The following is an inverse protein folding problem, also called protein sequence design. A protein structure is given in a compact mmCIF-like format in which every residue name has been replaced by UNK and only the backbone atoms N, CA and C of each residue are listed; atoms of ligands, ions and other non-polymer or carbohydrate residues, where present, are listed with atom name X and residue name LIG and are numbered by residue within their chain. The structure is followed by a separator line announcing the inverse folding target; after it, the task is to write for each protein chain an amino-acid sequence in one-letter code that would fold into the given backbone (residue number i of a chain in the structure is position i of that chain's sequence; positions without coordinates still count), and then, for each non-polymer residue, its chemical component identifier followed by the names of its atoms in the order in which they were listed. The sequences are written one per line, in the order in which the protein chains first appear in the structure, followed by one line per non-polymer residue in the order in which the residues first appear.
data_IF_659194359477
#
_entry.id   IF_659194359477
#
_cell.length_a   1.000
_cell.length_b   1.000
_cell.length_c   1.000
_cell.angle_alpha   90.00
_cell.angle_beta   90.00
_cell.angle_gamma   90.00
#
_symmetry.space_group_name_H-M   'P 1'
#
loop_
_entity.id
_entity.type
_entity.pdbx_description
1 polymer ?
#
# COMPACT_ATOMS: atom_id res chain seq x y z
N UNK A 1 0.06 19.43 6.42
CA UNK A 1 -0.67 18.71 6.44
C UNK A 1 -0.31 17.23 6.82
N UNK A 2 -0.33 16.85 8.29
CA UNK A 2 0.60 15.76 8.62
C UNK A 2 -0.06 14.45 8.47
N UNK A 3 0.87 13.54 8.34
CA UNK A 3 0.26 12.16 7.96
C UNK A 3 1.19 11.30 9.19
N UNK A 4 0.38 9.81 9.12
CA UNK A 4 1.22 8.86 9.95
C UNK A 4 1.22 7.66 9.17
N UNK A 5 2.98 7.54 9.01
CA UNK A 5 3.12 6.07 7.92
C UNK A 5 3.30 4.88 8.52
N UNK A 6 2.67 3.57 8.30
CA UNK A 6 3.16 2.26 8.72
C UNK A 6 3.93 2.11 7.77
N UNK A 7 4.99 1.34 8.40
CA UNK A 7 5.72 0.20 7.76
C UNK A 7 5.73 -0.76 8.71
N UNK A 8 5.78 -2.37 7.98
CA UNK A 8 5.87 -3.75 8.43
C UNK A 8 7.01 -4.51 8.06
N UNK A 9 8.37 -4.55 9.10
CA UNK A 9 9.08 -5.06 8.59
C UNK A 9 8.81 -7.04 9.41
N UNK A 10 9.07 -7.97 8.34
CA UNK A 10 9.35 -9.46 8.34
C UNK A 10 10.66 -9.89 7.91
N UNK A 11 11.72 -9.30 8.86
CA UNK A 11 12.89 -9.56 8.91
C UNK A 11 13.85 -8.57 7.41
N UNK A 12 13.42 -7.66 7.12
CA UNK A 12 13.38 -6.73 6.85
C UNK A 12 14.53 -5.18 7.16
N UNK A 13 14.77 -5.33 8.58
CA UNK A 13 15.47 -3.62 8.67
C UNK A 13 15.98 -3.38 8.69
N UNK A 14 17.19 -3.93 7.29
CA UNK A 14 18.10 -3.11 6.60
C UNK A 14 17.24 -2.53 5.25
N UNK A 15 16.09 -2.85 5.04
CA UNK A 15 15.43 -1.68 4.19
C UNK A 15 14.54 -1.20 4.52
N UNK A 16 13.92 -0.99 6.19
CA UNK A 16 13.25 -0.33 6.92
C UNK A 16 14.43 0.50 7.18
N UNK A 17 15.74 0.36 7.98
CA UNK A 17 16.38 1.54 7.83
C UNK A 17 16.62 2.02 6.51
N UNK A 18 17.08 2.28 5.52
CA UNK A 18 17.04 3.43 4.69
C UNK A 18 15.86 3.51 3.96
N UNK A 19 14.96 3.20 4.12
CA UNK A 19 13.53 3.44 3.98
C UNK A 19 13.88 5.10 4.78
N UNK A 20 13.39 4.71 6.35
CA UNK A 20 13.50 5.64 7.30
C UNK A 20 14.39 6.98 7.02
N UNK A 21 16.08 6.63 6.16
CA UNK A 21 16.28 7.97 6.19
C UNK A 21 16.30 8.66 4.55
N UNK A 22 15.53 8.13 3.73
CA UNK A 22 14.84 8.39 2.73
C UNK A 22 13.55 9.31 3.21
N UNK A 23 13.23 9.14 3.92
CA UNK A 23 11.67 9.72 4.12
C UNK A 23 11.86 10.59 5.43
N UNK A 24 13.07 10.81 6.44
CA UNK A 24 13.63 12.24 6.50
C UNK A 24 14.54 13.14 5.82
N UNK A 25 15.37 12.55 4.66
CA UNK A 25 15.58 13.16 3.63
C UNK A 25 14.67 14.33 2.42
N UNK A 26 13.50 13.35 1.94
CA UNK A 26 13.01 13.73 0.58
C UNK A 26 11.43 14.19 1.29
N UNK A 27 11.28 13.72 2.58
CA UNK A 27 9.67 14.13 2.77
C UNK A 27 9.35 14.38 4.37
N UNK A 28 10.22 14.83 4.58
CA UNK A 28 10.08 15.04 6.13
C UNK A 28 8.72 16.46 6.70
N UNK A 29 8.67 16.98 6.06
CA UNK A 29 7.63 18.10 5.81
C UNK A 29 6.34 17.65 5.58
N UNK A 30 5.65 16.63 5.13
CA UNK A 30 4.66 15.63 5.13
C UNK A 30 4.27 14.57 6.34
N UNK A 31 5.48 14.21 6.77
CA UNK A 31 5.45 13.27 7.92
C UNK A 31 5.53 13.60 9.04
N UNK A 32 4.75 13.36 9.92
CA UNK A 32 4.36 14.02 11.62
C UNK A 32 4.42 12.80 12.27
N UNK A 33 4.53 11.31 11.86
CA UNK A 33 5.01 9.97 12.26
C UNK A 33 5.20 8.96 11.56
N UNK A 34 6.17 8.05 12.38
CA UNK A 34 5.96 6.56 11.45
C UNK A 34 6.33 5.78 12.42
N UNK A 35 5.45 4.74 11.76
CA UNK A 35 5.45 3.28 13.15
C UNK A 35 6.10 2.35 12.37
N UNK A 36 6.70 1.14 12.59
CA UNK A 36 7.51 0.52 12.52
C UNK A 36 6.87 -0.87 13.13
N UNK A 37 6.81 -1.71 12.63
CA UNK A 37 6.05 -2.90 13.20
C UNK A 37 6.65 -4.40 12.56
N UNK A 38 7.85 -4.36 13.45
CA UNK A 38 8.43 -5.89 13.82
C UNK A 38 7.75 -6.95 14.04
N UNK A 39 7.50 -7.58 12.88
CA UNK A 39 6.19 -8.92 12.74
C UNK A 39 7.26 -9.95 13.14
N UNK A 40 8.24 -10.39 12.70
CA UNK A 40 9.09 -10.78 13.69
C UNK A 40 11.15 -10.29 14.66
N UNK A 41 11.27 -11.06 15.17
CA UNK A 41 12.31 -10.36 16.11
C UNK A 41 13.66 -9.87 14.85
N UNK A 42 14.10 -8.64 15.23
CA UNK A 42 14.63 -8.02 14.60
C UNK A 42 15.61 -6.84 15.29
N UNK A 43 16.69 -6.70 15.02
CA UNK A 43 17.80 -5.57 15.89
C UNK A 43 16.78 -4.89 15.76
N UNK A 44 17.82 -3.78 16.80
CA UNK A 44 16.95 -2.43 16.83
C UNK A 44 17.63 -1.60 15.91
N UNK A 45 16.71 -0.35 15.32
CA UNK A 45 17.08 0.01 14.39
C UNK A 45 17.99 1.44 15.03
N UNK A 46 18.78 2.17 14.42
CA UNK A 46 19.96 2.72 14.25
C UNK A 46 19.28 4.53 13.97
N UNK A 47 19.38 4.78 15.43
CA UNK A 47 18.61 6.52 15.14
C UNK A 47 20.02 7.58 15.21
N UNK A 48 19.86 8.21 13.90
CA UNK A 48 20.73 9.30 13.44
C UNK A 48 21.05 10.06 14.91
N UNK A 49 22.18 11.01 14.78
CA UNK A 49 22.48 11.80 16.18
C UNK A 49 22.01 12.84 16.32
N UNK A 50 21.12 13.35 15.51
CA UNK A 50 20.01 14.34 15.54
C UNK A 50 19.08 13.83 15.30
N UNK A 51 18.69 12.73 15.45
CA UNK A 51 17.09 12.34 15.51
C UNK A 51 16.29 12.27 14.28
N UNK A 52 15.40 11.61 14.69
CA UNK A 52 14.13 11.79 13.51
C UNK A 52 13.98 13.02 13.20
N UNK A 53 13.46 13.46 11.81
CA UNK A 53 12.73 14.78 12.15
C UNK A 53 11.09 14.98 12.30
N UNK A 54 10.73 13.25 12.12
CA UNK A 54 9.29 12.30 12.70
C UNK A 54 9.79 12.12 13.75
N UNK A 55 8.23 11.65 14.27
CA UNK A 55 8.31 10.59 15.78
C UNK A 55 8.58 9.21 15.16
N UNK A 56 9.34 8.63 15.86
CA UNK A 56 9.27 7.47 15.31
C UNK A 56 8.41 6.63 16.72
N UNK A 57 7.84 5.49 16.16
CA UNK A 57 7.02 4.35 17.18
C UNK A 57 7.89 2.91 16.71
N UNK A 58 7.97 2.32 17.51
CA UNK A 58 8.52 0.45 17.06
C UNK A 58 7.37 -0.11 17.40
N UNK A 59 6.65 -1.06 17.15
CA UNK A 59 5.96 -2.55 17.73
C UNK A 59 6.27 -3.30 17.62
N UNK A 60 6.63 -4.22 17.97
CA UNK A 60 7.32 -5.58 18.42
C UNK A 60 5.80 -6.70 18.41
N UNK A 61 6.01 -7.40 17.64
CA UNK A 61 4.58 -8.66 17.58
C UNK A 61 5.60 -9.77 18.31
N UNK A 62 4.33 -10.23 19.41
CA UNK A 62 4.82 -11.43 20.03
C UNK A 62 4.68 -12.98 18.67
N UNK A 63 4.02 -12.64 18.07
CA UNK A 63 4.26 -13.56 17.26
C UNK A 63 3.86 -13.08 15.58
N UNK A 64 3.83 -13.48 14.58
CA UNK A 64 3.63 -12.88 12.80
C UNK A 64 1.93 -12.95 13.21
N UNK A 65 1.36 -11.65 12.14
CA UNK A 65 0.31 -11.36 12.11
C UNK A 65 0.01 -11.10 10.18
N UNK A 66 -1.14 -10.84 9.73
CA UNK A 66 -1.28 -11.13 8.77
C UNK A 66 -1.25 -9.51 7.98
N UNK A 67 -0.97 -8.84 7.15
CA UNK A 67 -0.33 -7.70 6.60
C UNK A 67 -1.52 -6.46 6.96
N UNK A 68 -2.57 -6.99 6.93
CA UNK A 68 -3.52 -5.92 7.00
C UNK A 68 -3.85 -5.61 8.80
N UNK A 69 -3.69 -6.76 9.63
CA UNK A 69 -3.86 -6.87 11.13
C UNK A 69 -2.66 -5.82 11.48
N UNK A 70 -1.15 -5.97 10.80
CA UNK A 70 -0.51 -5.07 11.21
C UNK A 70 -0.49 -3.67 10.95
N UNK A 71 -0.68 -3.34 9.64
CA UNK A 71 -0.86 -1.64 9.68
C UNK A 71 -2.46 -1.19 10.00
N UNK A 72 -2.95 -1.77 10.21
CA UNK A 72 -4.70 -1.97 11.26
C UNK A 72 -3.57 -1.53 12.90
N UNK A 73 -3.11 -2.31 13.04
CA UNK A 73 -2.34 -1.92 14.78
C UNK A 73 -1.88 -0.59 14.56
N UNK A 74 -1.08 -0.31 13.48
CA UNK A 74 -0.26 0.73 13.87
C UNK A 74 -0.63 2.05 13.48
N UNK A 75 -2.00 1.98 12.69
CA UNK A 75 -2.35 3.17 12.71
C UNK A 75 -4.25 3.18 13.68
N UNK A 76 -4.18 2.10 14.46
CA UNK A 76 -5.24 2.03 15.46
C UNK A 76 -5.02 3.55 16.16
N UNK A 77 -6.10 4.66 15.94
CA UNK A 77 -6.25 5.81 16.86
C UNK A 77 -5.25 6.83 16.30
N UNK A 78 -4.91 6.86 15.22
CA UNK A 78 -3.89 7.82 14.31
C UNK A 78 -5.45 9.46 14.15
N UNK A 79 -4.65 10.24 14.45
CA UNK A 79 -5.23 11.68 14.44
C UNK A 79 -4.73 12.57 13.20
N UNK A 80 -3.73 11.79 12.85
CA UNK A 80 -2.82 12.77 11.50
C UNK A 80 -4.14 12.85 10.58
N UNK A 81 -4.24 13.67 9.56
CA UNK A 81 -5.67 14.23 8.41
C UNK A 81 -4.96 13.04 7.40
N UNK A 82 -3.87 12.50 7.46
CA UNK A 82 -3.72 11.08 6.44
C UNK A 82 -2.77 9.78 6.73
N UNK A 83 -3.41 8.86 6.51
CA UNK A 83 -2.61 7.84 6.74
C UNK A 83 -2.13 7.16 5.91
N UNK A 84 -0.74 6.46 6.14
CA UNK A 84 0.31 6.10 4.67
C UNK A 84 0.52 4.50 4.86
N UNK A 85 0.28 3.78 3.74
CA UNK A 85 0.32 2.07 4.35
C UNK A 85 1.56 2.14 3.19
N UNK A 86 3.22 1.76 3.97
CA UNK A 86 3.93 1.68 2.91
C UNK A 86 5.20 0.16 3.23
N UNK A 87 5.38 -0.24 1.65
CA UNK A 87 6.47 -1.42 2.18
C UNK A 87 7.76 -0.88 2.67
N UNK A 88 8.88 -1.66 3.06
CA UNK A 88 9.78 -1.77 3.02
C UNK A 88 10.92 -1.76 1.84
N UNK A 89 10.32 -2.40 1.01
CA UNK A 89 11.12 -2.93 -0.12
C UNK A 89 10.92 -1.27 -0.96
N UNK A 90 10.07 -0.25 -0.97
CA UNK A 90 9.46 1.10 -1.33
C UNK A 90 11.04 1.59 -1.43
N UNK A 91 11.72 2.53 -2.52
CA UNK A 91 12.64 3.49 -2.70
C UNK A 91 12.19 4.45 -2.96
N UNK A 92 12.28 5.71 -2.50
CA UNK A 92 12.48 7.11 -2.79
C UNK A 92 13.33 7.85 -3.93
N UNK A 93 12.64 8.20 -5.11
CA UNK A 93 13.23 8.29 -6.02
C UNK A 93 14.39 10.25 -5.12
N UNK A 94 15.31 10.47 -4.97
CA UNK A 94 16.33 11.55 -4.05
C UNK A 94 16.24 13.14 -4.70
N UNK A 95 15.16 13.11 -5.80
CA UNK A 95 14.58 13.95 -6.40
C UNK A 95 13.84 14.71 -6.63
N UNK A 96 12.80 13.70 -6.03
CA UNK A 96 11.38 14.39 -5.80
C UNK A 96 10.77 13.70 -4.41
N UNK A 97 9.79 14.76 -4.27
CA UNK A 97 9.01 14.88 -2.70
C UNK A 97 7.47 13.91 -3.16
N UNK A 98 7.37 12.56 -2.77
CA UNK A 98 6.69 12.05 -3.56
C UNK A 98 5.37 11.94 -2.39
N UNK A 99 5.58 12.09 -1.22
CA UNK A 99 4.60 12.50 -0.25
C UNK A 99 3.74 13.81 -0.90
N UNK A 100 4.67 14.72 -0.66
CA UNK A 100 4.01 16.17 -0.71
C UNK A 100 2.35 16.14 -2.08
N UNK A 101 2.85 15.39 -3.18
CA UNK A 101 2.15 14.88 -4.21
C UNK A 101 1.12 14.23 -3.45
N UNK A 102 1.31 12.85 -3.25
CA UNK A 102 0.34 11.87 -2.38
C UNK A 102 -0.57 12.88 -1.43
N UNK A 103 -0.22 13.33 -0.70
CA UNK A 103 -1.17 14.27 0.25
C UNK A 103 -2.20 15.11 -0.62
N UNK A 104 -1.59 15.78 -1.69
CA UNK A 104 -2.03 16.74 -2.62
C UNK A 104 -3.59 16.21 -3.40
N UNK A 105 -3.15 14.98 -4.04
CA UNK A 105 -3.67 13.96 -4.40
C UNK A 105 -4.95 13.58 -3.60
N UNK A 106 -4.72 12.92 -2.37
CA UNK A 106 -5.48 12.43 -1.23
C UNK A 106 -6.37 13.79 -0.63
N UNK A 107 -6.30 15.02 -1.20
CA UNK A 107 -6.77 15.94 -0.72
C UNK A 107 -8.16 16.35 -1.53
N UNK A 108 -7.97 16.00 -2.82
CA UNK A 108 -8.90 16.79 -3.70
C UNK A 108 -10.39 15.77 -3.09
N UNK A 109 -11.34 16.47 -3.60
CA UNK A 109 -12.87 15.61 -3.24
C UNK A 109 -13.03 14.38 -3.96
N UNK A 110 -13.72 13.87 -2.96
CA UNK A 110 -13.74 11.92 -3.21
C UNK A 110 -13.19 11.35 -3.48
N UNK A 111 -11.41 11.80 -3.56
CA UNK A 111 -10.71 10.50 -3.40
C UNK A 111 -10.48 10.08 -2.00
N UNK A 112 -10.62 8.69 -2.16
CA UNK A 112 -10.31 7.59 -1.15
C UNK A 112 -8.88 7.30 -0.64
N UNK A 113 -8.20 7.02 -1.69
CA UNK A 113 -6.83 6.81 -1.99
C UNK A 113 -5.98 7.13 -3.47
N UNK A 114 -4.86 7.68 -2.83
CA UNK A 114 -3.31 8.15 -3.55
C UNK A 114 -2.79 7.30 -3.58
N UNK A 115 -1.93 6.95 -4.73
CA UNK A 115 -0.88 5.78 -5.10
C UNK A 115 0.21 6.80 -5.84
N UNK A 116 1.61 6.67 -6.25
CA UNK A 116 2.15 7.04 -7.11
C UNK A 116 2.23 5.79 -8.02
N UNK A 117 3.00 5.96 -9.29
CA UNK A 117 3.72 5.01 -10.61
C UNK A 117 4.49 4.51 -9.36
N UNK A 118 4.55 3.28 -9.72
CA UNK A 118 5.26 2.28 -9.11
C UNK A 118 6.62 1.99 -10.77
N UNK A 119 7.66 1.35 -10.20
CA UNK A 119 8.99 1.46 -11.33
C UNK A 119 9.68 0.34 -10.49
N UNK A 120 9.95 -0.72 -11.33
CA UNK A 120 10.51 -1.88 -11.04
C UNK A 120 12.31 -1.23 -11.06
N UNK A 121 13.49 -2.07 -10.54
CA UNK A 121 14.77 -1.79 -9.89
C UNK A 121 15.30 -0.87 -11.40
N UNK A 122 15.17 -1.21 -12.78
CA UNK A 122 15.45 -1.15 -13.97
C UNK A 122 14.49 0.03 -14.49
N UNK A 123 13.91 0.84 -13.75
CA UNK A 123 13.42 2.12 -13.72
C UNK A 123 11.69 1.91 -14.68
N UNK A 124 11.55 0.64 -15.23
CA UNK A 124 10.57 0.18 -15.86
C UNK A 124 9.33 0.40 -15.27
N UNK A 125 7.72 0.81 -15.82
CA UNK A 125 6.79 0.90 -15.08
C UNK A 125 6.16 -0.40 -14.73
N UNK A 126 6.06 -0.21 -13.48
CA UNK A 126 5.00 -1.60 -12.98
C UNK A 126 3.57 -1.64 -13.15
N UNK A 127 3.16 -2.70 -13.07
CA UNK A 127 1.68 -2.73 -13.26
C UNK A 127 1.21 -2.90 -11.64
N UNK A 128 0.72 -1.58 -11.20
CA UNK A 128 0.28 -1.82 -9.94
C UNK A 128 -1.34 -1.76 -10.39
N UNK A 129 -1.73 -1.03 -11.09
CA UNK A 129 -3.30 -0.59 -11.41
C UNK A 129 -3.67 -1.74 -12.44
N UNK A 130 -4.86 -2.26 -11.73
CA UNK A 130 -5.20 -3.65 -12.20
C UNK A 130 -6.83 -3.92 -11.97
N UNK A 131 -8.03 -4.57 -12.95
CA UNK A 131 -9.37 -5.11 -12.76
C UNK A 131 -9.62 -5.76 -11.64
N UNK A 132 -10.28 -5.94 -11.31
CA UNK A 132 -11.04 -7.13 -10.02
C UNK A 132 -10.33 -8.14 -10.46
N UNK A 133 -9.69 -9.20 -9.73
CA UNK A 133 -9.28 -10.86 -10.27
C UNK A 133 -10.67 -11.49 -10.13
N UNK A 134 -10.95 -11.74 -11.55
CA UNK A 134 -12.08 -12.97 -11.76
C UNK A 134 -11.02 -14.00 -12.44
N UNK A 135 -11.45 -15.50 -12.44
CA UNK A 135 -10.92 -15.97 -13.08
C UNK A 135 -10.73 -15.86 -14.55
N UNK A 136 -11.96 -15.33 -15.26
CA UNK A 136 -11.36 -14.96 -16.45
C UNK A 136 -10.44 -13.33 -16.84
N UNK A 137 -10.33 -12.79 -15.47
CA UNK A 137 -9.29 -11.91 -15.72
C UNK A 137 -7.85 -12.44 -15.61
N UNK A 138 -7.54 -13.25 -14.62
CA UNK A 138 -6.36 -14.01 -14.35
C UNK A 138 -6.20 -14.81 -15.52
N UNK A 139 -7.16 -15.49 -16.21
CA UNK A 139 -6.57 -16.44 -17.35
C UNK A 139 -6.15 -15.27 -18.55
N UNK A 140 -6.91 -14.15 -18.74
CA UNK A 140 -6.34 -13.25 -20.13
C UNK A 140 -5.32 -12.64 -19.68
N UNK A 141 -5.16 -12.46 -18.27
CA UNK A 141 -3.69 -12.14 -18.04
C UNK A 141 -2.50 -13.10 -18.10
N UNK A 142 -2.78 -14.13 -17.84
CA UNK A 142 -1.40 -15.30 -17.94
C UNK A 142 -1.52 -16.05 -18.83
N UNK A 143 -2.37 -15.89 -20.53
CA UNK A 143 -2.63 -16.73 -21.23
C UNK A 143 -2.27 -15.30 -22.48
N UNK A 144 -3.07 -14.24 -22.40
CA UNK A 144 -3.05 -13.17 -23.51
C UNK A 144 -1.72 -11.94 -23.17
N UNK A 145 -1.34 -12.05 -22.03
CA UNK A 145 -0.81 -10.79 -21.60
C UNK A 145 -1.17 -9.51 -21.93
N UNK A 146 -2.31 -9.48 -21.61
CA UNK A 146 -3.45 -7.99 -21.98
C UNK A 146 -2.94 -7.05 -20.81
N UNK A 147 -2.35 -5.82 -21.16
CA UNK A 147 -2.85 -4.75 -20.10
C UNK A 147 -3.88 -4.38 -19.93
N UNK A 148 -4.58 -4.58 -18.49
CA UNK A 148 -5.91 -3.99 -18.10
C UNK A 148 -6.31 -2.79 -18.29
N UNK A 149 -7.70 -2.31 -18.97
CA UNK A 149 -7.79 -0.95 -19.05
C UNK A 149 -8.69 0.06 -18.11
N UNK A 150 -8.90 -0.99 -17.10
CA UNK A 150 -9.81 -0.71 -15.83
C UNK A 150 -8.46 -0.51 -14.73
N UNK A 151 -8.95 0.73 -13.32
CA UNK A 151 -8.20 0.40 -12.36
C UNK A 151 -9.37 0.52 -10.96
N UNK A 152 -9.13 -0.91 -10.98
CA UNK A 152 -10.83 -1.89 -9.97
C UNK A 152 -9.38 -1.49 -8.79
N UNK A 153 -8.44 -1.56 -8.09
CA UNK A 153 -7.77 -1.72 -7.58
C UNK A 153 -6.79 -1.57 -7.29
N UNK A 154 -5.05 -1.26 -6.96
CA UNK A 154 -4.04 -0.79 -6.47
C UNK A 154 -3.22 -1.93 -5.89
N UNK A 155 -1.91 -2.03 -5.71
CA UNK A 155 -1.24 -2.92 -4.77
C UNK A 155 -0.97 -1.45 -3.85
N UNK A 156 -0.80 -2.15 -2.40
CA UNK A 156 -0.68 -1.73 -0.78
C UNK A 156 0.80 -1.41 -0.94
N UNK A 157 1.80 -1.74 -2.26
CA UNK A 157 3.49 -1.16 -1.57
C UNK A 157 3.48 0.89 -1.38
N UNK A 158 2.49 1.24 -1.41
CA UNK A 158 2.69 2.61 -1.15
C UNK A 158 0.83 3.57 -1.43
N UNK A 159 0.45 3.47 -0.30
CA UNK A 159 -0.79 4.17 -0.28
C UNK A 159 -0.84 5.44 0.77
N UNK A 160 -1.56 6.23 0.16
CA UNK A 160 -1.99 7.31 1.30
C UNK A 160 -3.48 7.66 1.02
N UNK A 161 -4.16 7.97 2.62
CA UNK A 161 -5.55 7.90 2.30
C UNK A 161 -6.17 9.28 3.34
N UNK A 162 -6.80 9.34 2.97
CA UNK A 162 -7.14 10.38 4.40
C UNK A 162 -8.14 9.93 5.41
N UNK A 163 -7.80 10.74 6.23
CA UNK A 163 -8.14 9.59 7.31
C UNK A 163 -9.88 9.29 7.78
N UNK A 164 -11.00 10.17 7.48
CA UNK A 164 -12.30 9.47 7.27
C UNK A 164 -12.35 8.46 6.15
N UNK A 165 -11.72 8.71 5.22
CA UNK A 165 -11.72 7.49 4.80
C UNK A 165 -11.46 6.23 4.79
N UNK A 166 -10.31 6.20 5.45
CA UNK A 166 -9.71 5.05 6.26
C UNK A 166 -10.06 4.63 7.33
N UNK A 167 -10.96 5.18 7.75
CA UNK A 167 -11.89 4.95 9.03
C UNK A 167 -13.16 4.46 8.77
N UNK A 168 -13.84 5.34 7.76
CA UNK A 168 -15.28 4.87 7.24
C UNK A 168 -14.91 3.08 6.59
N UNK A 169 -13.99 2.92 6.16
CA UNK A 169 -14.05 1.38 5.51
C UNK A 169 -13.26 0.74 6.63
N UNK A 170 -12.79 1.10 8.36
CA UNK A 170 -12.06 0.33 8.99
C UNK A 170 -10.89 -0.29 8.76
N UNK A 171 -10.05 0.33 8.27
CA UNK A 171 -8.97 -0.33 7.11
C UNK A 171 -8.86 -1.70 6.96
N UNK A 172 -7.85 -2.65 6.69
CA UNK A 172 -7.67 -3.73 6.06
C UNK A 172 -8.82 -4.60 6.41
N UNK A 173 -9.64 -5.57 6.06
CA UNK A 173 -10.23 -6.81 6.52
C UNK A 173 -8.70 -8.02 6.96
N UNK A 174 -9.06 -7.69 8.57
CA UNK A 174 -7.73 -8.62 9.17
C UNK A 174 -8.40 -10.58 8.53
N UNK A 175 -9.09 -10.91 8.13
CA UNK A 175 -9.24 -11.95 7.76
C UNK A 175 -8.19 -12.52 6.84
N UNK A 176 -7.78 -11.31 6.05
CA UNK A 176 -6.73 -11.83 4.68
C UNK A 176 -5.58 -11.95 6.00
N UNK A 177 -5.39 -12.88 6.23
CA UNK A 177 -3.81 -13.14 6.18
C UNK A 177 -3.10 -12.25 5.42
N UNK A 178 -2.72 -12.76 3.99
CA UNK A 178 -1.53 -12.49 2.96
C UNK A 178 -2.69 -12.25 2.02
N UNK A 179 -2.41 -11.27 0.72
CA UNK A 179 -3.15 -11.09 -0.65
C UNK A 179 -4.24 -10.58 -0.23
N UNK A 180 -4.90 -10.16 -1.28
CA UNK A 180 -5.92 -9.88 -1.43
C UNK A 180 -7.18 -8.77 -0.56
N UNK A 181 -5.93 -8.37 0.42
CA UNK A 181 -6.46 -7.51 1.46
C UNK A 181 -6.38 -5.84 0.86
N UNK A 182 -5.63 -5.98 -0.23
CA UNK A 182 -5.43 -4.15 -1.06
C UNK A 182 -6.73 -4.25 -1.78
N UNK A 183 -6.66 -5.85 -2.95
CA UNK A 183 -8.37 -5.59 -3.54
C UNK A 183 -9.07 -5.05 -2.68
N UNK A 184 -9.65 -6.02 -1.82
CA UNK A 184 -10.93 -5.88 -0.83
C UNK A 184 -11.46 -4.57 -0.13
N UNK A 185 -9.85 -3.68 0.63
CA UNK A 185 -9.54 -2.37 0.99
C UNK A 185 -10.00 -1.19 -0.54
N UNK A 186 -9.46 -1.70 -1.35
CA UNK A 186 -9.46 -0.68 -2.71
C UNK A 186 -11.53 -0.65 -3.13
N UNK A 187 -12.09 -2.13 -3.00
CA UNK A 187 -13.13 -2.32 -3.50
C UNK A 187 -13.84 -1.32 -2.64
N UNK A 188 -13.70 -1.65 -0.96
CA UNK A 188 -14.36 -1.07 -0.42
C UNK A 188 -14.78 0.86 -0.45
N UNK A 189 -13.37 1.00 -0.80
CA UNK A 189 -13.53 2.53 -1.02
C UNK A 189 -14.57 2.60 -2.01
N UNK A 190 -14.06 2.42 -3.05
CA UNK A 190 -15.33 2.26 -4.56
C UNK A 190 -16.22 2.23 -3.88
N UNK A 191 -17.14 1.22 -3.65
CA UNK A 191 -18.74 1.31 -3.08
C UNK A 191 -19.02 2.28 -2.15
N UNK A 192 -17.90 3.11 -1.47
CA UNK A 192 -18.58 4.10 -0.98
C UNK A 192 -18.57 5.62 -1.54
N UNK A 193 -18.47 4.61 -3.02
CA UNK A 193 -18.32 6.44 -3.81
C UNK A 193 -16.66 7.02 -4.16
N UNK A 194 -15.46 6.56 -3.48
CA UNK A 194 -14.80 7.11 -3.48
C UNK A 194 -13.59 6.27 -4.53
N UNK A 195 -12.64 7.97 -4.91
CA UNK A 195 -12.03 7.18 -6.05
C UNK A 195 -10.98 6.80 -5.99
N UNK A 196 -10.22 5.84 -6.53
CA UNK A 196 -8.42 5.71 -6.31
C UNK A 196 -7.71 6.41 -7.56
N UNK A 197 -6.35 7.14 -6.97
CA UNK A 197 -6.30 8.60 -7.84
C UNK A 197 -4.67 8.02 -7.96
N UNK A 198 -4.25 7.91 -9.06
CA UNK A 198 -2.75 8.14 -9.48
C UNK A 198 -2.08 9.88 -9.25
N UNK A 199 -1.43 9.86 -8.17
CA UNK A 199 -1.06 10.53 -7.88
C UNK A 199 0.87 11.41 -9.12
N UNK A 200 1.07 12.84 -9.01
CA UNK A 200 1.98 12.70 -10.24
C UNK A 200 3.18 12.83 -9.51
N UNK A 201 3.46 11.27 -9.06
CA UNK A 201 4.46 10.88 -8.16
C UNK A 201 5.15 9.59 -8.70
N UNK A 202 6.38 8.96 -8.62
CA UNK A 202 7.31 7.89 -8.35
C UNK A 202 7.90 7.58 -7.50
N UNK A 203 7.41 6.20 -7.49
CA UNK A 203 9.05 5.37 -6.54
C UNK A 203 9.34 4.25 -7.31
N UNK A 204 10.42 4.10 -6.77
CA UNK A 204 10.82 2.27 -7.00
C UNK A 204 9.79 0.94 -6.10
N UNK A 205 9.88 0.18 -6.72
CA UNK A 205 9.53 -0.89 -5.64
C UNK A 205 9.89 -1.93 -5.94
N UNK A 206 11.52 -2.76 -5.36
CA UNK A 206 11.90 -3.77 -6.41
C UNK A 206 11.26 -4.75 -5.95
N UNK A 207 10.14 -5.09 -5.18
CA UNK A 207 9.36 -6.55 -4.96
C UNK A 207 10.75 -7.67 -4.80
N UNK A 208 11.21 -7.38 -3.56
CA UNK A 208 11.79 -8.71 -3.54
C UNK A 208 10.97 -9.95 -3.11
N UNK A 209 10.99 -10.54 -4.69
CA UNK A 209 10.12 -12.08 -4.73
C UNK A 209 11.11 -12.97 -3.64
N UNK A 210 9.88 -13.68 -2.34
CA UNK A 210 10.71 -14.32 -1.51
C UNK A 210 10.46 -15.49 -1.98
N UNK A 211 11.97 -15.62 -2.57
CA UNK A 211 12.87 -17.03 -3.24
C UNK A 211 12.75 -18.42 -2.48
N UNK A 212 12.42 -18.43 -1.97
CA UNK A 212 12.25 -19.59 -0.62
C UNK A 212 10.80 -20.15 -0.12
N UNK A 213 9.84 -19.48 -0.53
CA UNK A 213 8.68 -20.40 -0.17
C UNK A 213 7.39 -20.41 -0.80
N UNK A 214 7.96 -20.77 -1.94
CA UNK A 214 6.73 -20.69 -3.11
C UNK A 214 5.38 -21.52 -2.40
N UNK A 215 5.17 -22.62 -2.33
CA UNK A 215 4.08 -23.56 -1.88
C UNK A 215 3.07 -22.95 -0.73
N UNK A 216 3.58 -22.12 0.54
CA UNK A 216 3.20 -21.54 1.77
C UNK A 216 2.06 -20.27 0.77
N UNK A 217 3.21 -19.30 0.43
CA UNK A 217 2.50 -18.27 -0.51
C UNK A 217 1.36 -18.87 -1.63
N UNK A 218 1.84 -19.58 -1.91
CA UNK A 218 0.60 -20.41 -2.67
C UNK A 218 -0.57 -20.57 -2.47
N UNK A 219 -0.45 -21.35 -0.97
CA UNK A 219 -1.94 -21.60 -0.08
C UNK A 219 -2.51 -20.38 0.22
N UNK A 220 -1.53 -19.79 0.41
CA UNK A 220 -2.45 -18.19 1.15
C UNK A 220 -3.21 -17.22 -0.20
N UNK A 221 -2.73 -17.25 -1.08
CA UNK A 221 -3.00 -16.61 -2.31
C UNK A 221 -4.23 -17.09 -2.73
N UNK A 222 -4.27 -18.59 -3.20
CA UNK A 222 -5.41 -19.42 -3.27
C UNK A 222 -6.53 -19.19 -2.19
N UNK A 223 -6.24 -19.13 -1.04
CA UNK A 223 -7.41 -19.21 0.06
C UNK A 223 -7.98 -17.57 0.02
N UNK A 224 -6.87 -16.72 0.02
CA UNK A 224 -7.27 -15.33 0.07
C UNK A 224 -8.24 -14.84 -1.06
N UNK A 225 -7.77 -15.37 -2.63
CA UNK A 225 -8.80 -15.46 -3.83
C UNK A 225 -10.02 -16.00 -3.48
N UNK A 226 -10.42 -17.44 -2.65
CA UNK A 226 -11.83 -18.17 -2.99
C UNK A 226 -12.73 -17.02 -1.51
N UNK A 227 -11.68 -16.45 -1.03
CA UNK A 227 -12.49 -15.83 -0.11
C UNK A 227 -12.59 -14.68 -0.15
N UNK A 228 -11.85 -13.63 -1.09
CA UNK A 228 -12.43 -12.40 -1.85
C UNK A 228 -13.72 -13.37 -3.00
N UNK A 229 -13.73 -13.95 -3.50
CA UNK A 229 -14.59 -14.42 -4.61
C UNK A 229 -15.84 -14.70 -4.11
N UNK A 230 -16.20 -15.02 -2.85
CA UNK A 230 -17.35 -15.68 -1.51
C UNK A 230 -17.64 -14.39 -1.32
N UNK A 231 -16.61 -12.98 -1.25
CA UNK A 231 -17.22 -12.49 -0.14
C UNK A 231 -18.57 -11.18 -0.94
N UNK A 232 -19.31 -10.25 -0.09
CA UNK A 232 -19.87 -9.61 -0.44
C UNK A 232 -19.57 -7.75 -0.97
N UNK A 233 -18.63 -8.02 -0.54
CA UNK A 233 -17.56 -6.72 -1.00
C UNK A 233 -17.57 -7.21 -2.75
N UNK A 234 -16.78 -8.31 -3.00
CA UNK A 234 -16.44 -8.57 -4.30
C UNK A 234 -17.82 -8.35 -4.96
N UNK A 235 -19.03 -9.41 -4.57
CA UNK A 235 -20.35 -9.57 -5.49
C UNK A 235 -21.17 -8.25 -5.72
N UNK A 236 -20.88 -7.40 -4.82
CA UNK A 236 -21.19 -5.65 -4.76
C UNK A 236 -19.99 -4.62 -5.66
N UNK A 237 -19.27 -4.96 -5.60
CA UNK A 237 -17.81 -4.20 -6.36
C UNK A 237 -18.00 -4.44 -7.83
N UNK A 238 -18.72 -5.76 -8.64
CA UNK A 238 -18.71 -6.02 -9.82
C UNK A 238 -20.05 -5.74 -10.68
N UNK A 239 -20.45 -5.10 -9.91
CA UNK A 239 -21.66 -3.92 -10.19
C UNK A 239 -21.72 -2.85 -10.14
N UNK A 240 -20.18 -2.63 -10.18
CA UNK A 240 -19.86 -1.10 -9.84
C UNK A 240 -19.34 -0.13 -11.22
N UNK A 241 -19.48 0.60 -12.04
CA UNK A 241 -18.84 1.01 -13.56
C UNK A 241 -17.13 0.83 -12.92
N UNK A 242 -17.02 0.46 -14.34
CA UNK A 242 -15.63 0.57 -14.43
C UNK A 242 -15.11 1.70 -14.03
N UNK A 243 -13.84 2.16 -13.10
CA UNK A 243 -13.18 3.15 -13.06
C UNK A 243 -11.88 4.08 -14.66
N UNK A 244 -12.38 4.54 -14.86
CA UNK A 244 -10.97 4.95 -15.53
C UNK A 244 -10.09 4.96 -15.29
N UNK A 245 -9.07 4.43 -15.97
CA UNK A 245 -7.19 5.07 -15.31
C UNK A 245 -7.18 6.29 -15.18
N UNK A 246 -6.32 6.74 -13.75
CA UNK A 246 -6.60 8.19 -13.84
C UNK A 246 -5.28 8.79 -14.86
N UNK A 247 -5.90 9.19 -15.70
CA UNK A 247 -5.03 9.67 -17.44
C UNK A 247 -4.23 11.25 -16.83
N UNK A 248 -3.05 11.38 -16.09
CA UNK A 248 -2.36 12.01 -16.28
C UNK A 248 -1.49 11.51 -17.92
N UNK A 249 -1.22 11.52 -18.99
CA UNK A 249 0.16 11.29 -19.05
C UNK A 249 1.28 11.98 -18.71
N UNK A 250 2.17 11.04 -18.73
CA UNK A 250 3.41 11.28 -18.06
C UNK A 250 3.99 11.12 -19.47
N UNK A 251 4.49 12.04 -20.30
CA UNK A 251 5.74 12.57 -21.42
C UNK A 251 6.85 12.83 -20.70
#
# INVERSE_FOLDING_TARGET
AGMVVSIVSHGHGALVQRLLHQLAGASAASITRVVVTHNVPEPELQVPAGGWPFALEIVCNAAPRGFGANHNHALRGAVEPFVCVLNPDVELLAAQEPFAALVRTASEPGVGCAYPLQLDAVGRVQDCERETPSPLALWRRRVLRRHEREVDWVNAACLVLPLPAWQAVRGFDESYFMYCEDVDLCLRLRLGGLRLQRAPARVVHAGQRASGRHWRHLIWHVRSLLRLWCSDVYRRARRLPAAPRGGGRLD
#
